data_IF_024320737375
#
_entry.id   IF_024320737375
#
_cell.length_a   1.000
_cell.length_b   1.000
_cell.length_c   1.000
_cell.angle_alpha   90.00
_cell.angle_beta   90.00
_cell.angle_gamma   90.00
#
_symmetry.space_group_name_H-M   'P 1'
#
loop_
_entity.id
_entity.type
_entity.pdbx_description
1 polymer ?
#
# COMPACT_ATOMS: atom_id res chain seq x y z
N UNK A 1 -5.16 -17.64 -0.55
CA UNK A 1 -5.71 -16.55 0.33
C UNK A 1 -4.67 -16.17 1.34
N UNK A 2 -4.20 -15.15 1.05
CA UNK A 2 -2.99 -15.17 2.69
C UNK A 2 -4.07 -14.71 3.78
N UNK A 3 -3.79 -15.64 4.42
CA UNK A 3 -4.23 -15.81 6.38
C UNK A 3 -4.00 -14.81 7.32
N UNK A 4 -2.84 -13.59 6.45
CA UNK A 4 -2.58 -12.76 7.71
C UNK A 4 -3.19 -12.24 8.50
N UNK A 5 -4.12 -11.49 8.41
CA UNK A 5 -5.36 -10.22 8.94
C UNK A 5 -6.41 -11.44 9.95
N UNK A 6 -6.22 -11.00 11.07
CA UNK A 6 -7.48 -11.53 11.99
C UNK A 6 -9.05 -11.54 11.22
N UNK A 7 -9.25 -10.68 10.45
CA UNK A 7 -10.47 -10.06 9.87
C UNK A 7 -10.00 -9.46 8.21
N UNK A 8 -10.77 -10.03 7.75
CA UNK A 8 -11.18 -9.38 6.29
C UNK A 8 -11.93 -8.48 6.15
N UNK A 9 -11.90 -7.26 4.74
CA UNK A 9 -12.47 -6.06 5.24
C UNK A 9 -13.84 -6.28 5.23
N UNK A 10 -15.25 -5.53 5.87
CA UNK A 10 -15.85 -5.65 5.85
C UNK A 10 -17.04 -6.03 5.40
N UNK A 11 -17.76 -6.21 4.85
CA UNK A 11 -18.97 -7.13 3.48
C UNK A 11 -19.29 -5.44 2.73
N UNK A 12 -19.64 -4.38 3.65
CA UNK A 12 -19.59 -3.32 2.72
C UNK A 12 -18.58 -2.62 2.35
N UNK A 13 -17.44 -3.16 2.57
CA UNK A 13 -16.32 -2.05 1.78
C UNK A 13 -16.24 -2.12 0.32
N UNK A 14 -16.34 -2.95 -0.13
CA UNK A 14 -15.94 -3.56 -1.62
C UNK A 14 -17.19 -2.48 -2.43
N UNK A 15 -18.50 -3.07 -2.14
CA UNK A 15 -19.78 -2.16 -2.68
C UNK A 15 -19.21 -0.18 -2.72
N UNK A 16 -18.96 0.44 -1.55
CA UNK A 16 -18.44 1.45 -1.28
C UNK A 16 -16.97 1.92 -2.38
N UNK A 17 -16.13 0.66 -2.72
CA UNK A 17 -15.44 1.16 -3.49
C UNK A 17 -15.25 1.22 -3.95
N UNK A 18 -15.76 0.34 -5.21
CA UNK A 18 -16.76 -0.13 -6.38
C UNK A 18 -17.42 1.21 -6.86
N UNK A 19 -18.16 1.95 -6.31
CA UNK A 19 -18.91 3.15 -6.26
C UNK A 19 -18.49 4.15 -6.77
N UNK A 20 -17.01 4.82 -5.77
CA UNK A 20 -16.48 5.62 -5.58
C UNK A 20 -14.47 5.51 -6.40
N UNK A 21 -14.73 4.69 -7.15
CA UNK A 21 -13.11 4.38 -8.11
C UNK A 21 -12.37 5.00 -8.16
N UNK A 22 -13.26 6.66 -8.80
CA UNK A 22 -11.73 7.63 -8.67
C UNK A 22 -11.91 8.38 -8.00
N UNK A 23 -12.20 8.23 -7.00
CA UNK A 23 -11.58 8.61 -5.69
C UNK A 23 -10.53 7.32 -4.81
N UNK A 24 -10.61 6.53 -4.69
CA UNK A 24 -10.29 5.05 -4.15
C UNK A 24 -8.75 5.62 -5.01
N UNK A 25 -8.79 5.27 -6.65
CA UNK A 25 -7.45 5.76 -7.56
C UNK A 25 -6.81 6.62 -7.11
N UNK A 26 -7.59 8.47 -6.43
CA UNK A 26 -6.46 9.52 -6.05
C UNK A 26 -6.19 8.87 -4.93
N UNK A 27 -6.50 7.68 -3.85
CA UNK A 27 -6.04 7.82 -2.48
C UNK A 27 -5.20 6.95 -2.74
N UNK A 28 -5.18 5.81 -3.92
CA UNK A 28 -3.80 4.80 -4.28
C UNK A 28 -2.67 5.51 -4.49
N UNK A 29 -2.91 6.55 -5.51
CA UNK A 29 -1.79 7.09 -5.52
C UNK A 29 -1.04 7.93 -4.67
N UNK A 30 -1.78 8.75 -3.40
CA UNK A 30 -0.90 9.09 -2.61
C UNK A 30 -0.39 7.84 -1.65
N UNK A 31 -1.16 6.89 -1.46
CA UNK A 31 -0.37 5.59 -0.19
C UNK A 31 0.63 5.18 -1.12
N UNK A 32 1.16 4.75 -2.67
CA UNK A 32 2.25 4.22 -3.28
C UNK A 32 3.37 5.76 -2.54
N UNK A 33 3.00 6.72 -2.75
CA UNK A 33 3.78 7.62 -2.34
C UNK A 33 4.33 8.25 -1.15
N UNK A 34 3.48 7.90 -0.42
CA UNK A 34 3.59 7.43 1.24
C UNK A 34 4.67 6.17 1.34
N UNK A 35 4.28 5.10 1.09
CA UNK A 35 5.05 3.95 1.32
C UNK A 35 6.58 4.19 0.65
N UNK A 36 6.68 4.65 -0.55
CA UNK A 36 8.15 5.01 -0.52
C UNK A 36 8.61 5.64 0.10
N UNK A 37 8.14 7.08 0.74
CA UNK A 37 8.90 8.03 1.73
C UNK A 37 8.90 7.03 3.04
N UNK A 38 8.22 5.78 3.59
CA UNK A 38 8.13 5.53 4.79
C UNK A 38 9.82 4.36 4.78
N UNK A 39 9.79 3.86 3.30
CA UNK A 39 10.98 3.15 2.89
C UNK A 39 12.15 3.89 3.01
N UNK A 40 11.89 5.03 2.67
CA UNK A 40 13.06 5.99 3.00
C UNK A 40 13.14 6.78 4.50
N UNK A 41 12.07 6.34 4.99
CA UNK A 41 12.51 6.98 6.71
C UNK A 41 12.78 6.28 7.13
N UNK A 42 12.75 4.93 6.83
CA UNK A 42 13.23 3.11 7.55
C UNK A 42 14.61 3.18 7.96
N UNK A 43 15.70 3.71 6.20
CA UNK A 43 16.91 4.07 6.34
C UNK A 43 17.69 4.84 6.93
N UNK A 44 16.70 5.67 7.76
CA UNK A 44 17.49 6.57 8.68
C UNK A 44 17.92 5.45 9.96
N UNK A 45 17.39 4.86 10.05
CA UNK A 45 17.79 3.54 11.59
C UNK A 45 19.09 3.26 11.36
N UNK A 46 19.82 3.33 11.82
CA UNK A 46 21.39 2.68 12.36
C UNK A 46 21.53 1.02 12.06
N UNK A 47 20.36 0.09 12.93
CA UNK A 47 19.62 -0.66 12.78
C UNK A 47 19.64 -1.26 11.24
N UNK A 48 19.18 -0.31 10.69
CA UNK A 48 18.73 -0.88 9.43
C UNK A 48 19.60 -0.73 8.13
N UNK A 49 21.48 -0.09 8.78
CA UNK A 49 22.55 -0.39 7.56
C UNK A 49 22.63 -1.17 7.07
N UNK A 50 22.77 -2.54 7.25
CA UNK A 50 22.88 -3.58 5.91
C UNK A 50 21.59 -3.55 5.08
N UNK A 51 20.70 -3.19 5.20
CA UNK A 51 19.54 -3.24 4.46
C UNK A 51 18.95 -1.97 3.63
N UNK A 52 20.42 -0.94 3.21
CA UNK A 52 19.56 -0.24 2.77
C UNK A 52 19.43 0.11 0.65
N UNK A 53 20.05 -1.03 0.67
CA UNK A 53 19.76 -1.53 -0.93
C UNK A 53 18.33 -1.82 -1.19
N UNK A 54 17.74 -2.68 -0.23
CA UNK A 54 16.48 -3.85 -0.62
C UNK A 54 15.47 -2.12 0.06
N UNK A 55 15.85 -1.28 0.70
CA UNK A 55 14.79 -0.19 1.27
C UNK A 55 14.74 0.61 0.17
N UNK A 56 16.08 1.27 -0.56
CA UNK A 56 15.62 1.75 -1.99
C UNK A 56 15.05 1.33 -2.73
N UNK A 57 15.57 -0.27 -3.36
CA UNK A 57 14.86 -0.57 -4.14
C UNK A 57 13.05 -0.46 -3.80
N UNK A 58 12.52 -0.85 -2.47
CA UNK A 58 11.21 -0.89 -2.35
C UNK A 58 10.97 0.23 -2.75
N UNK A 59 11.69 1.74 -2.72
CA UNK A 59 11.45 2.96 -2.35
C UNK A 59 11.33 3.71 -3.72
N UNK A 60 11.89 2.87 -4.80
CA UNK A 60 11.94 2.87 -5.83
C UNK A 60 10.50 2.31 -7.04
N UNK A 61 10.45 0.83 -6.41
CA UNK A 61 9.43 0.59 -7.00
C UNK A 61 7.64 1.15 -6.57
N UNK A 62 7.96 1.92 -5.31
CA UNK A 62 6.75 2.36 -5.03
C UNK A 62 6.44 3.81 -5.96
N UNK A 63 7.64 4.36 -6.35
CA UNK A 63 7.24 5.59 -7.15
C UNK A 63 7.17 5.11 -8.64
N UNK A 64 7.18 3.81 -9.18
CA UNK A 64 6.85 3.19 -10.49
C UNK A 64 5.64 2.93 -10.23
N UNK A 65 5.05 2.18 -9.08
CA UNK A 65 3.69 1.91 -8.57
C UNK A 65 2.88 3.53 -8.92
N UNK A 66 3.29 4.50 -8.13
CA UNK A 66 2.63 5.55 -7.97
C UNK A 66 2.53 6.52 -9.65
N UNK A 67 3.61 6.03 -10.61
CA UNK A 67 3.17 6.55 -11.67
C UNK A 67 2.55 6.18 -12.59
N UNK A 68 2.55 4.29 -11.55
CA UNK A 68 1.59 3.38 -12.67
C UNK A 68 0.06 4.46 -12.57
N UNK A 69 -0.42 5.03 -11.02
CA UNK A 69 -1.82 4.92 -11.21
C UNK A 69 -1.93 6.41 -11.77
N UNK A 70 -0.19 7.37 -11.47
CA UNK A 70 -0.72 8.83 -12.53
C UNK A 70 -1.40 8.62 -13.84
N UNK A 71 -0.86 7.41 -14.35
CA UNK A 71 -1.44 7.41 -15.86
C UNK A 71 -2.18 6.82 -15.88
N UNK A 72 -2.92 6.12 -15.01
CA UNK A 72 -3.96 5.67 -14.89
C UNK A 72 -5.51 6.41 -14.87
N UNK A 73 -5.01 7.43 -13.58
CA UNK A 73 -5.92 8.86 -13.52
C UNK A 73 -5.88 9.77 -15.00
N UNK A 74 -5.09 9.85 -15.26
CA UNK A 74 -4.78 10.77 -16.65
C UNK A 74 -5.72 10.17 -17.73
N UNK A 75 -5.75 8.44 -17.83
CA UNK A 75 -6.27 8.02 -19.00
C UNK A 75 -7.82 8.14 -18.73
N UNK A 76 -8.07 8.06 -17.31
CA UNK A 76 -9.51 8.15 -16.97
C UNK A 76 -9.84 9.54 -16.94
N UNK A 77 -9.57 10.61 -17.06
CA UNK A 77 -9.40 12.13 -16.73
C UNK A 77 -9.74 12.12 -15.53
N UNK A 78 -9.36 11.84 -14.47
CA UNK A 78 -9.62 11.84 -13.34
C UNK A 78 -8.80 12.86 -12.59
N UNK A 79 -8.63 13.74 -12.33
CA UNK A 79 -7.70 15.05 -11.43
C UNK A 79 -7.24 14.27 -10.57
N UNK A 80 -5.73 14.50 -10.45
CA UNK A 80 -4.73 14.11 -8.83
C UNK A 80 -5.37 15.03 -7.86
N UNK A 81 -6.69 14.79 -7.05
CA UNK A 81 -6.66 15.64 -5.72
C UNK A 81 -6.00 15.13 -4.79
N UNK A 82 -7.03 15.56 -3.76
CA UNK A 82 -6.35 15.81 -2.28
C UNK A 82 -6.17 14.14 -1.32
N UNK A 83 -5.80 14.05 -0.82
CA UNK A 83 -5.46 12.83 -0.14
C UNK A 83 -6.59 12.65 0.42
N UNK A 84 -7.40 10.86 0.83
CA UNK A 84 -8.13 11.09 2.07
C UNK A 84 -7.87 11.16 3.74
N UNK A 85 -8.02 11.75 4.12
CA UNK A 85 -7.42 10.98 5.44
C UNK A 85 -7.44 9.37 5.96
N UNK A 86 -7.03 8.84 6.27
CA UNK A 86 -7.48 7.21 6.55
C UNK A 86 -7.14 7.27 8.25
N UNK A 87 -8.18 7.15 9.33
CA UNK A 87 -7.97 6.35 10.47
C UNK A 87 -6.95 5.58 11.28
N UNK A 88 -6.87 4.45 10.04
CA UNK A 88 -6.23 3.43 10.59
C UNK A 88 -5.12 3.44 10.22
N UNK A 89 -4.52 4.23 8.98
CA UNK A 89 -3.02 4.38 8.86
C UNK A 89 -2.96 5.38 9.80
N UNK A 90 -3.12 6.43 10.03
CA UNK A 90 -2.96 7.69 11.35
C UNK A 90 -2.80 6.58 12.41
N UNK A 91 -3.65 6.06 12.85
CA UNK A 91 -3.96 5.17 14.32
C UNK A 91 -2.63 4.24 14.11
N UNK A 92 -2.69 3.13 13.06
CA UNK A 92 -1.38 2.38 13.47
C UNK A 92 0.18 2.78 13.49
N UNK A 93 0.68 4.06 12.56
CA UNK A 93 1.73 4.68 12.59
C UNK A 93 1.88 5.25 14.14
N UNK A 94 0.86 5.47 14.92
CA UNK A 94 0.93 6.47 16.18
C UNK A 94 1.06 5.45 17.22
N UNK A 95 0.95 4.08 16.83
CA UNK A 95 1.30 2.70 17.71
C UNK A 95 2.75 3.10 17.85
N UNK A 96 3.72 3.67 17.27
CA UNK A 96 5.60 2.89 17.52
C UNK A 96 5.41 3.56 18.24
N UNK A 97 6.22 2.67 19.10
CA UNK A 97 6.59 3.12 20.49
C UNK A 97 8.11 3.92 19.81
N UNK A 98 8.35 4.82 20.60
CA UNK A 98 9.70 5.71 20.82
C UNK A 98 10.65 4.55 21.56
N UNK A 99 12.09 4.65 21.05
CA UNK A 99 13.11 3.59 21.16
C UNK A 99 14.24 3.62 20.24
N UNK A 100 15.22 3.28 20.61
CA UNK A 100 16.40 2.67 19.57
C UNK A 100 15.85 1.60 18.45
N UNK A 101 15.27 0.37 19.39
CA UNK A 101 15.08 -0.82 18.52
C UNK A 101 13.80 -0.69 18.64
N UNK A 102 12.83 -0.98 19.76
CA UNK A 102 11.60 -1.11 19.65
C UNK A 102 10.90 -0.21 18.21
N UNK A 103 11.22 0.97 18.27
CA UNK A 103 10.44 1.97 17.05
C UNK A 103 10.87 1.23 15.66
N UNK A 104 12.12 1.17 14.95
CA UNK A 104 12.40 0.62 14.02
C UNK A 104 11.88 -1.08 13.53
N UNK A 105 11.43 -2.06 15.07
CA UNK A 105 10.80 -2.97 14.98
C UNK A 105 9.21 -2.47 14.50
N UNK A 106 8.87 -1.52 15.33
CA UNK A 106 7.54 -1.93 15.46
C UNK A 106 7.48 -0.55 13.96
N UNK A 107 8.15 0.36 13.39
CA UNK A 107 7.27 0.92 11.85
C UNK A 107 7.87 -0.31 11.08
N UNK A 108 8.99 -1.45 11.13
CA UNK A 108 9.02 -2.35 10.07
C UNK A 108 7.45 -3.18 10.21
N UNK A 109 7.12 -3.38 11.36
CA UNK A 109 5.69 -4.38 11.66
C UNK A 109 4.21 -3.40 11.01
N UNK A 110 4.53 -1.66 10.91
CA UNK A 110 3.09 -1.29 10.86
C UNK A 110 3.66 -1.39 9.03
N UNK A 111 4.81 -1.09 8.38
CA UNK A 111 4.76 -1.16 6.92
C UNK A 111 4.54 -2.59 6.52
N UNK A 112 4.85 -3.20 7.05
CA UNK A 112 4.49 -4.70 6.50
C UNK A 112 2.76 -5.01 6.53
N UNK A 113 2.08 -4.46 7.98
CA UNK A 113 1.00 -4.69 7.88
C UNK A 113 0.29 -3.66 6.83
N UNK A 114 0.75 -2.92 6.40
CA UNK A 114 -0.01 -1.55 5.84
C UNK A 114 0.12 -2.71 4.25
N UNK A 115 1.53 -2.93 3.66
CA UNK A 115 1.24 -3.88 2.35
C UNK A 115 0.78 -5.06 2.46
N UNK A 116 0.63 -5.82 3.52
CA UNK A 116 -0.36 -7.03 3.62
C UNK A 116 -1.68 -6.46 3.32
N UNK A 117 -2.34 -5.67 4.08
CA UNK A 117 -3.61 -5.26 3.74
C UNK A 117 -3.97 -4.57 2.15
N UNK A 118 -2.82 -3.90 1.69
CA UNK A 118 -2.92 -3.64 0.21
C UNK A 118 -3.21 -4.89 -0.58
N UNK A 119 -1.97 -5.72 -0.73
CA UNK A 119 -2.10 -7.38 -0.82
C UNK A 119 -3.48 -7.65 -1.19
N UNK A 120 -4.22 -7.99 0.07
CA UNK A 120 -5.73 -8.52 0.64
C UNK A 120 -6.55 -7.77 -0.61
N UNK A 121 -6.97 -6.14 -0.62
CA UNK A 121 -7.56 -5.31 -0.92
C UNK A 121 -7.19 -5.65 -2.45
N UNK A 122 -6.14 -5.44 -3.20
CA UNK A 122 -5.78 -5.82 -4.59
C UNK A 122 -6.23 -7.08 -4.78
N UNK A 123 -6.16 -8.28 -4.49
CA UNK A 123 -6.43 -9.39 -4.59
C UNK A 123 -8.10 -9.47 -5.08
N UNK A 124 -8.84 -8.54 -3.68
CA UNK A 124 -9.97 -8.53 -3.94
C UNK A 124 -10.69 -7.51 -5.12
N UNK A 125 -10.32 -6.82 -5.36
CA UNK A 125 -10.14 -5.63 -6.31
C UNK A 125 -9.87 -6.64 -7.98
N UNK A 126 -8.98 -7.76 -8.03
CA UNK A 126 -8.54 -7.69 -9.70
C UNK A 126 -9.57 -8.69 -9.44
N UNK A 127 -10.06 -9.63 -8.61
CA UNK A 127 -11.56 -10.67 -9.33
C UNK A 127 -13.11 -9.94 -9.28
N UNK A 128 -13.37 -8.67 -8.13
CA UNK A 128 -14.60 -8.43 -7.92
C UNK A 128 -14.60 -7.13 -9.17
N UNK A 129 -13.48 -7.22 -9.72
CA UNK A 129 -13.68 -6.05 -11.14
C UNK A 129 -13.68 -6.72 -12.10
N UNK A 130 -13.29 -7.83 -12.95
CA UNK A 130 -13.84 -8.64 -13.85
C UNK A 130 -14.56 -8.35 -14.83
N UNK A 131 -15.48 -8.19 -14.33
CA UNK A 131 -17.37 -8.17 -15.08
C UNK A 131 -17.27 -6.56 -15.01
N UNK A 132 -16.45 -5.83 -13.92
CA UNK A 132 -17.25 -4.45 -13.74
C UNK A 132 -16.03 -3.46 -14.87
N UNK A 133 -14.75 -3.49 -14.96
CA UNK A 133 -13.96 -2.91 -15.43
C UNK A 133 -12.76 -3.98 -15.51
N UNK A 134 -12.62 -4.15 -16.22
CA UNK A 134 -11.14 -5.26 -16.77
C UNK A 134 -10.09 -4.93 -17.14
N UNK A 135 -9.97 -3.49 -17.81
CA UNK A 135 -8.40 -3.16 -17.47
C UNK A 135 -8.44 -2.96 -16.05
N UNK A 136 -8.92 -2.28 -15.09
CA UNK A 136 -8.75 -2.19 -13.57
C UNK A 136 -8.46 -3.01 -13.36
N UNK A 137 -9.42 -4.14 -13.27
CA UNK A 137 -9.03 -5.74 -12.48
C UNK A 137 -7.75 -6.01 -12.85
N UNK A 138 -7.10 -5.83 -13.94
CA UNK A 138 -5.63 -6.42 -14.64
C UNK A 138 -4.60 -5.48 -14.08
N UNK A 139 -4.82 -4.38 -13.49
CA UNK A 139 -4.05 -3.38 -12.62
C UNK A 139 -3.81 -3.89 -11.63
N UNK A 140 -4.68 -4.05 -10.99
CA UNK A 140 -4.96 -4.83 -9.22
C UNK A 140 -4.38 -5.70 -9.43
N UNK A 141 -4.47 -6.55 -10.23
CA UNK A 141 -3.43 -8.09 -10.12
C UNK A 141 -2.19 -8.32 -10.51
N UNK A 142 -2.11 -7.36 -11.36
CA UNK A 142 -0.21 -6.67 -11.72
C UNK A 142 0.33 -6.45 -10.50
N UNK A 143 -0.29 -5.94 -9.35
CA UNK A 143 0.30 -4.62 -8.27
C UNK A 143 0.23 -6.24 -7.11
N UNK A 144 -0.62 -7.25 -6.99
CA UNK A 144 -0.44 -8.27 -5.98
C UNK A 144 0.39 -8.68 -5.67
N UNK A 145 1.47 -9.06 -6.16
CA UNK A 145 2.97 -9.85 -6.26
C UNK A 145 4.04 -8.77 -5.80
N UNK A 146 4.17 -7.60 -5.78
CA UNK A 146 4.72 -6.64 -5.69
C UNK A 146 4.81 -6.17 -3.95
N UNK A 147 3.02 -6.12 -3.59
CA UNK A 147 3.28 -5.80 -2.31
C UNK A 147 3.11 -6.70 -1.43
N UNK A 148 2.90 -8.02 -1.67
CA UNK A 148 3.30 -9.18 -1.12
C UNK A 148 4.73 -9.14 -1.10
N UNK A 149 5.59 -9.21 -1.70
CA UNK A 149 7.28 -9.21 -1.93
C UNK A 149 7.51 -8.28 -1.16
N UNK A 150 7.18 -6.84 -0.54
CA UNK A 150 6.84 -5.69 -0.05
C UNK A 150 6.87 -6.20 1.98
N UNK A 151 5.67 -6.46 1.91
CA UNK A 151 5.46 -7.69 3.53
C UNK A 151 6.46 -8.43 3.47
N UNK A 152 6.56 -9.36 3.09
CA UNK A 152 7.88 -10.29 3.66
C UNK A 152 8.69 -9.58 3.53
N UNK A 153 9.51 -9.05 2.89
CA UNK A 153 10.54 -7.88 3.19
C UNK A 153 10.47 -7.25 4.26
N UNK A 154 9.49 -6.31 4.60
CA UNK A 154 9.31 -5.71 6.20
C UNK A 154 9.34 -6.58 7.11
N UNK A 155 8.62 -8.09 6.90
CA UNK A 155 8.05 -9.14 8.30
C UNK A 155 9.83 -9.81 8.80
N UNK A 156 10.37 -10.26 7.69
CA UNK A 156 11.32 -11.23 7.35
C UNK A 156 13.21 -10.56 7.89
#
# INVERSE_FOLDING_TARGET
MMLMFRAKPPESWLPKVIANLGTVLVDHAHLERKAAKSALTLQRYQQLSTRLEELTSIAIEELEHFNLVLKLLEKREIPFGQAISSPWLSGIMNTIRKGQNEQVIDHLLCAAMIEGRSCEKFQILSEALVSVDAPLAKFYASLVESEGNHYAAYLL
#
